data_IF_915547339056
#
_entry.id   IF_915547339056
#
_cell.length_a   1.000
_cell.length_b   1.000
_cell.length_c   1.000
_cell.angle_alpha   90.00
_cell.angle_beta   90.00
_cell.angle_gamma   90.00
#
_symmetry.space_group_name_H-M   'P 1'
#
loop_
_entity.id
_entity.type
_entity.pdbx_description
1 polymer ?
#
# COMPACT_ATOMS: atom_id res chain seq x y z
N UNK A 1 5.77 63.13 3.10
CA UNK A 1 4.49 63.46 3.49
C UNK A 1 3.76 62.62 4.63
N UNK A 2 4.12 62.33 6.33
CA UNK A 2 3.45 63.05 7.21
C UNK A 2 2.11 62.83 6.80
N UNK A 3 1.57 61.53 7.62
CA UNK A 3 0.57 61.97 9.16
C UNK A 3 -0.30 62.58 9.63
N UNK A 4 -1.30 61.15 10.22
CA UNK A 4 -2.74 62.16 11.34
C UNK A 4 -3.54 61.70 10.48
N UNK A 5 -4.78 61.10 11.00
CA UNK A 5 -5.25 61.36 12.39
C UNK A 5 -6.59 60.87 12.99
N UNK A 6 -6.34 60.44 14.55
CA UNK A 6 -7.69 59.83 15.90
C UNK A 6 -8.88 60.26 15.51
N UNK A 7 -10.28 59.65 15.50
CA UNK A 7 -10.61 59.64 17.02
C UNK A 7 -12.50 59.55 16.85
N UNK A 8 -12.66 59.05 17.52
CA UNK A 8 -13.83 58.71 18.86
C UNK A 8 -15.30 58.64 18.26
N UNK A 9 -16.46 58.26 18.76
CA UNK A 9 -16.58 57.78 19.61
C UNK A 9 -18.21 57.20 19.79
N UNK A 10 -18.01 56.54 20.62
CA UNK A 10 -20.05 55.93 21.26
C UNK A 10 -21.38 57.34 21.06
N UNK A 11 -22.50 56.65 20.97
CA UNK A 11 -23.31 56.46 22.44
C UNK A 11 -24.49 55.81 21.78
N UNK A 12 -25.07 54.56 22.57
CA UNK A 12 -25.79 54.78 23.76
C UNK A 12 -27.39 54.71 23.42
N UNK A 13 -28.02 53.70 23.50
CA UNK A 13 -29.17 53.38 24.29
C UNK A 13 -30.91 53.84 23.38
N UNK A 14 -32.08 53.32 23.84
CA UNK A 14 -33.03 52.64 24.95
C UNK A 14 -33.87 51.00 24.73
N UNK A 15 -34.33 50.74 26.00
CA UNK A 15 -34.61 49.85 25.91
C UNK A 15 -36.26 49.59 25.63
N UNK A 16 -36.64 48.77 25.44
CA UNK A 16 -37.96 47.80 26.12
C UNK A 16 -38.78 46.70 25.25
N UNK A 17 -39.00 45.20 25.49
CA UNK A 17 -39.35 45.10 26.91
C UNK A 17 -39.78 43.49 26.99
N UNK A 18 -39.99 42.58 27.85
CA UNK A 18 -41.11 41.66 28.21
C UNK A 18 -40.62 40.06 27.76
N UNK A 19 -39.84 40.04 28.51
CA UNK A 19 -40.73 38.20 29.43
C UNK A 19 -41.12 36.90 28.49
N UNK A 20 -40.73 35.94 28.81
CA UNK A 20 -41.30 34.74 29.41
C UNK A 20 -41.37 33.69 28.17
N UNK A 21 -40.66 32.32 28.28
CA UNK A 21 -41.30 30.96 27.99
C UNK A 21 -40.96 31.17 26.51
N UNK A 22 -40.55 29.61 26.12
CA UNK A 22 -40.17 28.18 27.06
C UNK A 22 -39.12 27.65 26.03
N UNK A 23 -37.90 27.07 26.93
CA UNK A 23 -37.37 25.33 26.80
C UNK A 23 -37.65 24.57 26.85
N UNK A 24 -38.10 23.11 26.05
CA UNK A 24 -37.91 21.90 26.80
C UNK A 24 -39.07 21.17 25.98
N UNK A 25 -37.98 20.41 25.04
CA UNK A 25 -39.12 19.03 24.63
C UNK A 25 -37.96 19.45 23.03
N UNK A 26 -37.62 17.76 22.14
CA UNK A 26 -38.01 16.82 22.85
C UNK A 26 -36.97 15.77 22.48
N UNK A 27 -36.19 14.89 23.49
CA UNK A 27 -35.21 13.73 23.20
C UNK A 27 -35.55 12.75 24.41
N UNK A 28 -36.77 11.80 23.21
CA UNK A 28 -36.92 10.74 24.30
C UNK A 28 -37.16 9.75 23.10
N UNK A 29 -36.85 8.31 23.26
CA UNK A 29 -37.37 7.01 22.47
C UNK A 29 -36.85 6.66 21.49
N UNK A 30 -35.86 5.84 21.46
CA UNK A 30 -35.71 4.53 20.46
C UNK A 30 -34.45 3.72 21.67
N UNK A 31 -35.12 3.38 22.92
CA UNK A 31 -34.41 2.02 23.04
C UNK A 31 -35.53 0.99 23.14
N UNK A 32 -35.41 -0.67 22.69
CA UNK A 32 -36.58 -1.32 23.21
C UNK A 32 -36.64 -1.94 21.43
N UNK A 33 -35.93 -3.02 20.47
CA UNK A 33 -36.78 -4.47 20.74
C UNK A 33 -35.74 -5.19 20.56
N UNK A 34 -35.48 -5.81 21.22
CA UNK A 34 -34.28 -7.14 21.76
C UNK A 34 -35.47 -8.39 21.92
N UNK A 35 -35.77 -9.06 21.24
CA UNK A 35 -36.13 -10.57 21.36
C UNK A 35 -35.99 -11.46 20.22
N UNK A 36 -35.57 -12.56 20.71
CA UNK A 36 -35.53 -13.97 20.96
C UNK A 36 -35.52 -14.85 19.34
N UNK A 37 -34.26 -15.60 19.39
CA UNK A 37 -34.46 -16.72 19.05
C UNK A 37 -33.78 -17.23 19.42
N UNK A 38 -33.00 -18.26 20.28
CA UNK A 38 -32.05 -19.51 20.27
C UNK A 38 -32.71 -20.51 20.16
N UNK A 39 -32.33 -21.40 19.33
CA UNK A 39 -32.00 -22.79 19.88
C UNK A 39 -32.63 -24.12 18.31
N UNK A 40 -31.14 -24.68 18.17
CA UNK A 40 -31.08 -25.93 18.31
C UNK A 40 -29.70 -26.33 18.20
N UNK A 41 -29.34 -27.75 19.32
CA UNK A 41 -28.33 -28.61 19.34
C UNK A 41 -28.48 -29.94 19.57
N UNK A 42 -27.52 -30.34 18.93
CA UNK A 42 -27.18 -31.63 19.38
C UNK A 42 -28.07 -32.54 18.04
N UNK A 43 -26.82 -33.38 17.30
CA UNK A 43 -26.57 -35.13 17.07
C UNK A 43 -25.33 -34.91 16.05
N UNK A 44 -24.28 -35.40 17.43
CA UNK A 44 -23.66 -36.53 17.85
C UNK A 44 -23.29 -37.83 16.45
N UNK A 45 -21.61 -38.22 16.69
CA UNK A 45 -21.03 -39.49 16.09
C UNK A 45 -21.60 -40.14 14.78
N UNK A 46 -20.40 -40.56 13.67
CA UNK A 46 -18.99 -41.11 14.33
C UNK A 46 -18.27 -42.25 13.22
N UNK A 47 -17.21 -42.01 12.66
CA UNK A 47 -16.20 -42.60 11.75
C UNK A 47 -16.88 -44.08 10.74
N UNK A 48 -16.20 -44.40 10.05
CA UNK A 48 -15.15 -43.98 9.15
C UNK A 48 -14.44 -44.65 7.57
N UNK A 49 -13.35 -44.13 7.41
CA UNK A 49 -12.28 -44.90 6.10
C UNK A 49 -13.51 -45.97 5.42
N UNK A 50 -13.32 -46.29 4.01
CA UNK A 50 -12.86 -47.26 3.47
C UNK A 50 -12.28 -46.85 1.85
N UNK A 51 -10.98 -47.48 2.15
CA UNK A 51 -10.24 -47.59 1.03
C UNK A 51 -10.84 -48.65 0.40
N UNK A 52 -10.62 -49.30 -1.25
CA UNK A 52 -10.36 -50.59 -1.81
C UNK A 52 -10.40 -50.67 -3.06
N UNK A 53 -9.61 -50.74 -4.11
CA UNK A 53 -9.83 -51.69 -5.16
C UNK A 53 -9.97 -51.51 -6.35
N UNK A 54 -9.30 -50.69 -7.53
CA UNK A 54 -8.74 -51.50 -8.47
C UNK A 54 -9.21 -52.80 -8.73
N UNK A 55 -9.88 -52.40 -10.29
CA UNK A 55 -10.12 -54.14 -11.28
C UNK A 55 -9.78 -53.54 -12.30
N UNK A 56 -8.70 -53.96 -13.36
CA UNK A 56 -8.62 -53.46 -14.66
C UNK A 56 -9.56 -54.85 -15.27
N UNK A 57 -10.19 -54.70 -16.69
CA UNK A 57 -10.77 -55.76 -17.75
C UNK A 57 -10.54 -54.70 -18.99
N UNK A 58 -9.31 -55.68 -19.51
CA UNK A 58 -9.34 -55.19 -21.05
C UNK A 58 -9.93 -56.32 -21.92
N UNK A 59 -10.06 -56.27 -22.94
CA UNK A 59 -10.35 -57.21 -24.50
C UNK A 59 -11.53 -56.32 -24.93
N UNK A 60 -12.05 -56.01 -26.43
CA UNK A 60 -11.44 -56.77 -27.44
C UNK A 60 -11.16 -55.98 -28.44
N UNK A 61 -10.87 -55.79 -30.00
CA UNK A 61 -10.79 -55.28 -31.14
C UNK A 61 -11.67 -56.02 -32.16
N UNK A 62 -12.41 -55.13 -32.59
CA UNK A 62 -12.88 -55.91 -33.79
C UNK A 62 -12.93 -54.42 -35.39
N UNK A 63 -12.31 -54.78 -35.70
CA UNK A 63 -11.70 -53.29 -37.26
C UNK A 63 -12.61 -54.09 -38.46
N UNK A 64 -13.30 -53.17 -39.24
CA UNK A 64 -13.66 -53.49 -41.00
C UNK A 64 -14.05 -52.08 -41.11
N UNK A 65 -13.14 -51.77 -41.82
CA UNK A 65 -12.63 -51.66 -43.22
C UNK A 65 -13.08 -50.86 -44.45
N UNK A 66 -13.01 -49.76 -44.78
CA UNK A 66 -13.39 -49.01 -45.88
C UNK A 66 -14.97 -48.04 -46.84
N UNK A 67 -14.47 -47.38 -47.10
CA UNK A 67 -14.82 -46.23 -47.88
C UNK A 67 -15.88 -46.27 -48.68
N UNK A 68 -16.16 -44.70 -48.66
CA UNK A 68 -16.48 -44.07 -50.24
C UNK A 68 -16.53 -42.58 -50.23
N UNK A 69 -15.76 -42.08 -51.16
CA UNK A 69 -15.43 -40.71 -51.73
C UNK A 69 -16.90 -39.93 -51.99
N UNK A 70 -16.85 -38.49 -51.75
CA UNK A 70 -17.55 -37.42 -52.56
C UNK A 70 -17.00 -36.23 -52.14
N UNK A 71 -16.53 -35.19 -53.01
CA UNK A 71 -15.79 -33.84 -53.38
C UNK A 71 -17.28 -33.27 -52.17
N UNK A 72 -16.92 -32.20 -52.07
CA UNK A 72 -17.47 -30.91 -51.62
C UNK A 72 -16.78 -29.86 -51.42
N UNK A 73 -16.52 -28.67 -52.18
CA UNK A 73 -15.65 -27.82 -52.27
C UNK A 73 -16.76 -26.45 -51.67
N UNK A 74 -16.38 -25.93 -50.32
CA UNK A 74 -17.36 -24.71 -50.25
C UNK A 74 -17.04 -24.19 -48.59
N UNK A 75 -16.90 -22.75 -48.46
CA UNK A 75 -16.83 -22.06 -47.24
C UNK A 75 -15.14 -22.12 -46.14
N UNK A 76 -14.33 -21.40 -46.63
CA UNK A 76 -13.49 -21.10 -45.50
C UNK A 76 -14.67 -20.72 -44.42
N UNK A 77 -14.56 -21.66 -43.39
CA UNK A 77 -14.53 -21.24 -41.93
C UNK A 77 -13.70 -20.02 -41.28
N UNK A 78 -14.42 -18.85 -41.50
CA UNK A 78 -13.74 -17.54 -40.63
C UNK A 78 -13.40 -18.65 -39.35
N UNK A 79 -12.76 -18.90 -38.72
CA UNK A 79 -12.15 -19.54 -36.96
C UNK A 79 -13.05 -17.87 -36.44
N UNK A 80 -14.37 -18.42 -36.17
CA UNK A 80 -15.10 -17.48 -34.91
C UNK A 80 -14.35 -17.49 -34.19
N UNK A 81 -12.77 -16.60 -33.20
CA UNK A 81 -12.33 -16.57 -32.23
C UNK A 81 -13.27 -16.50 -31.12
N UNK A 82 -13.10 -17.81 -30.27
CA UNK A 82 -13.30 -17.70 -29.34
C UNK A 82 -13.77 -16.91 -28.59
N UNK A 83 -15.54 -16.47 -27.61
CA UNK A 83 -15.60 -15.24 -27.02
C UNK A 83 -14.53 -15.32 -26.18
N UNK A 84 -13.88 -14.03 -25.59
CA UNK A 84 -12.67 -14.74 -25.14
C UNK A 84 -12.93 -14.68 -23.55
N UNK A 85 -12.28 -15.90 -23.20
CA UNK A 85 -12.29 -16.64 -22.22
C UNK A 85 -11.90 -15.37 -21.06
N UNK A 86 -12.30 -16.04 -19.85
CA UNK A 86 -12.44 -14.92 -18.39
C UNK A 86 -11.69 -13.53 -18.53
N UNK A 87 -12.33 -12.83 -17.48
CA UNK A 87 -11.97 -11.37 -17.08
C UNK A 87 -10.74 -11.25 -17.27
N UNK A 88 -9.54 -12.27 -16.63
CA UNK A 88 -8.55 -12.24 -16.88
C UNK A 88 -7.93 -12.20 -18.03
N UNK A 89 -8.40 -12.82 -19.13
CA UNK A 89 -7.60 -13.02 -20.34
C UNK A 89 -7.85 -12.04 -21.34
N UNK A 90 -8.75 -11.13 -20.95
CA UNK A 90 -9.63 -10.02 -21.52
C UNK A 90 -8.72 -8.47 -20.95
N UNK A 91 -7.93 -8.92 -19.95
CA UNK A 91 -7.51 -7.32 -19.61
C UNK A 91 -5.79 -7.26 -19.97
N UNK A 92 -5.04 -8.76 -19.72
CA UNK A 92 -4.00 -9.56 -19.62
C UNK A 92 -2.97 -8.38 -20.83
N UNK A 93 -3.78 -8.30 -22.30
CA UNK A 93 -3.30 -7.96 -23.98
C UNK A 93 -3.15 -6.70 -23.47
N UNK A 94 -4.28 -5.64 -22.85
CA UNK A 94 -4.36 -4.38 -22.38
C UNK A 94 -3.19 -3.46 -22.14
N UNK A 95 -3.24 -1.93 -22.44
CA UNK A 95 -2.82 -1.26 -22.00
C UNK A 95 -2.84 -0.95 -20.26
N UNK A 96 -2.39 -0.10 -19.82
CA UNK A 96 -2.75 0.33 -18.27
C UNK A 96 -4.12 1.00 -18.85
N UNK A 97 -4.19 2.42 -19.43
CA UNK A 97 -5.36 2.84 -19.90
C UNK A 97 -6.80 1.93 -20.24
N UNK A 98 -6.73 1.00 -21.23
CA UNK A 98 -7.41 0.27 -21.53
C UNK A 98 -8.07 -0.41 -20.26
N UNK A 99 -7.11 -0.87 -19.43
CA UNK A 99 -7.51 -1.65 -18.26
C UNK A 99 -8.32 -0.56 -17.25
N UNK A 100 -7.85 0.14 -17.31
CA UNK A 100 -8.47 1.29 -16.49
C UNK A 100 -9.88 1.87 -16.90
N UNK A 101 -9.95 2.13 -17.97
CA UNK A 101 -11.45 2.49 -18.63
C UNK A 101 -12.41 1.46 -18.24
N UNK A 102 -11.86 0.34 -18.57
CA UNK A 102 -12.95 -0.66 -18.27
C UNK A 102 -13.47 -1.40 -17.08
N UNK A 103 -12.06 -1.47 -16.22
CA UNK A 103 -12.53 -1.93 -14.80
C UNK A 103 -13.62 -0.89 -13.96
N UNK A 104 -12.89 0.33 -14.60
CA UNK A 104 -13.79 1.49 -13.64
C UNK A 104 -14.96 1.61 -14.16
N UNK A 105 -15.24 1.88 -15.45
CA UNK A 105 -16.88 1.36 -16.04
C UNK A 105 -17.57 0.19 -15.48
N UNK A 106 -17.04 -0.85 -15.16
CA UNK A 106 -17.94 -1.99 -14.70
C UNK A 106 -17.51 -2.28 -13.06
N UNK A 107 -16.86 -1.07 -12.41
CA UNK A 107 -16.71 -1.04 -10.87
C UNK A 107 -17.75 -2.06 -9.99
N UNK A 108 -18.78 -1.68 -10.17
CA UNK A 108 -20.19 -2.86 -9.15
C UNK A 108 -19.71 -4.42 -9.40
N UNK A 109 -19.35 -4.20 -10.55
CA UNK A 109 -19.12 -6.37 -10.70
C UNK A 109 -17.78 -6.31 -10.35
N UNK A 110 -16.46 -5.90 -9.79
CA UNK A 110 -15.01 -5.85 -9.55
C UNK A 110 -14.78 -6.37 -8.29
N UNK A 111 -14.65 -7.61 -8.37
CA UNK A 111 -14.08 -8.21 -6.74
C UNK A 111 -12.61 -7.64 -6.52
N UNK A 112 -12.13 -6.44 -5.63
CA UNK A 112 -10.75 -6.23 -5.58
C UNK A 112 -10.34 -7.27 -4.32
N UNK A 113 -10.52 -8.28 -3.92
CA UNK A 113 -9.89 -9.27 -3.22
C UNK A 113 -9.29 -9.91 -4.38
N UNK A 114 -9.53 -10.24 -5.67
CA UNK A 114 -9.08 -10.83 -6.85
C UNK A 114 -7.98 -10.27 -7.34
N UNK A 115 -6.59 -11.15 -7.71
CA UNK A 115 -5.62 -10.48 -8.02
C UNK A 115 -6.20 -9.83 -9.83
N UNK A 116 -6.22 -8.97 -10.47
CA UNK A 116 -5.97 -8.61 -12.12
C UNK A 116 -4.81 -9.07 -12.46
N UNK A 117 -4.77 -9.20 -14.13
CA UNK A 117 -3.55 -9.28 -14.88
C UNK A 117 -3.15 -7.84 -14.71
N UNK A 118 -1.39 -7.92 -15.12
CA UNK A 118 -0.96 -7.24 -15.13
C UNK A 118 -0.61 -6.48 -16.59
N UNK A 119 -1.10 -5.01 -16.81
CA UNK A 119 -0.79 -4.18 -18.57
C UNK A 119 0.20 -5.20 -19.10
N UNK A 120 0.25 -4.99 -20.74
CA UNK A 120 0.97 -5.48 -21.48
C UNK A 120 1.82 -3.96 -21.71
N UNK A 121 2.98 -4.50 -21.08
CA UNK A 121 4.07 -3.61 -21.35
C UNK A 121 4.75 -2.81 -23.30
N UNK A 122 4.08 -3.88 -24.22
CA UNK A 122 4.19 -3.45 -25.66
C UNK A 122 3.13 -2.47 -25.99
N UNK A 123 1.93 -3.06 -25.43
CA UNK A 123 0.22 -2.30 -25.43
C UNK A 123 0.63 -0.79 -25.19
N UNK A 124 1.41 -0.64 -23.52
CA UNK A 124 1.56 0.23 -22.96
C UNK A 124 2.40 1.58 -23.58
N UNK A 125 3.76 0.92 -24.26
CA UNK A 125 4.54 1.71 -25.22
C UNK A 125 3.61 2.73 -26.21
N UNK A 126 2.93 1.78 -27.36
CA UNK A 126 1.92 1.94 -28.35
C UNK A 126 0.92 2.77 -27.47
N UNK A 127 0.21 3.03 -26.57
CA UNK A 127 -0.62 3.74 -26.17
C UNK A 127 -0.59 5.50 -26.64
N UNK A 128 -1.54 6.04 -27.02
CA UNK A 128 -1.54 7.24 -27.42
C UNK A 128 -1.35 8.53 -26.29
N UNK A 129 -0.32 9.16 -26.38
CA UNK A 129 0.05 10.26 -25.13
C UNK A 129 0.52 9.50 -24.29
N UNK A 130 1.39 8.30 -24.37
CA UNK A 130 2.42 7.55 -23.57
C UNK A 130 3.93 8.36 -23.44
N UNK A 131 4.18 8.48 -22.16
CA UNK A 131 5.43 9.20 -22.29
C UNK A 131 6.49 8.01 -21.54
N UNK A 132 7.66 7.99 -21.55
CA UNK A 132 8.98 7.59 -21.22
C UNK A 132 9.40 7.76 -20.04
N UNK A 133 9.45 7.87 -18.66
CA UNK A 133 9.72 8.01 -17.75
C UNK A 133 11.37 8.80 -17.88
N UNK A 134 11.78 9.62 -17.45
CA UNK A 134 13.40 10.34 -18.11
C UNK A 134 14.18 8.59 -17.31
N UNK A 135 15.10 8.49 -18.19
CA UNK A 135 16.01 7.33 -17.84
C UNK A 135 16.05 5.92 -17.91
N UNK A 136 14.41 5.71 -17.84
CA UNK A 136 13.44 4.69 -17.97
C UNK A 136 13.30 3.77 -19.19
N UNK A 137 12.78 2.55 -18.83
CA UNK A 137 12.26 1.91 -19.70
C UNK A 137 10.74 1.66 -19.59
N UNK A 138 10.53 2.69 -18.53
CA UNK A 138 8.91 2.58 -18.24
C UNK A 138 7.97 3.70 -19.17
N UNK A 139 7.08 3.46 -19.91
CA UNK A 139 5.99 4.46 -20.38
C UNK A 139 4.83 4.67 -19.16
N UNK A 140 4.69 6.10 -19.57
CA UNK A 140 3.29 6.40 -18.75
C UNK A 140 2.51 7.13 -19.27
N UNK A 141 0.91 7.04 -18.90
CA UNK A 141 -0.37 7.73 -19.15
C UNK A 141 -0.71 8.70 -17.97
N UNK A 142 -0.80 9.84 -17.85
CA UNK A 142 -1.46 10.38 -16.40
C UNK A 142 -3.14 9.92 -16.73
N UNK A 143 -3.44 9.37 -15.80
CA UNK A 143 -4.97 9.63 -15.46
C UNK A 143 -5.80 10.87 -15.10
N UNK A 144 -5.10 11.26 -14.17
CA UNK A 144 -6.04 12.11 -12.71
C UNK A 144 -4.92 13.42 -13.22
N UNK A 145 -5.53 14.32 -13.53
CA UNK A 145 -4.56 15.65 -13.63
C UNK A 145 -4.87 15.98 -11.95
N UNK A 146 -3.62 16.03 -11.06
CA UNK A 146 -3.23 16.78 -9.70
C UNK A 146 -3.94 18.30 -9.67
N UNK A 147 -3.67 19.10 -10.87
CA UNK A 147 -3.71 20.24 -10.76
C UNK A 147 -5.33 20.57 -11.30
N UNK A 148 -6.56 21.32 -11.64
CA UNK A 148 -7.23 21.85 -12.16
C UNK A 148 -8.86 20.82 -11.86
N UNK A 149 -8.52 19.65 -10.93
CA UNK A 149 -9.71 18.75 -10.38
C UNK A 149 -10.14 19.64 -9.11
N UNK A 150 -11.25 19.08 -8.54
CA UNK A 150 -11.99 19.85 -7.85
C UNK A 150 -11.79 18.73 -6.04
N UNK A 151 -11.61 19.64 -4.91
CA UNK A 151 -10.40 19.23 -4.16
C UNK A 151 -11.70 19.06 -3.18
N UNK A 152 -11.38 18.21 -2.31
CA UNK A 152 -12.16 17.91 -1.14
C UNK A 152 -11.78 18.48 0.29
N UNK A 153 -12.30 17.95 1.64
CA UNK A 153 -11.32 18.93 2.63
C UNK A 153 -10.25 18.14 3.10
N UNK A 154 -10.20 16.96 2.80
CA UNK A 154 -9.41 15.67 3.25
C UNK A 154 -7.68 15.89 2.93
N UNK A 155 -8.02 16.47 1.28
CA UNK A 155 -7.12 16.64 0.03
C UNK A 155 -6.38 17.82 0.76
N UNK A 156 -6.92 18.87 0.82
CA UNK A 156 -7.05 19.98 1.15
C UNK A 156 -6.21 20.09 3.01
N UNK A 157 -6.21 18.76 3.79
CA UNK A 157 -6.00 18.49 5.18
C UNK A 157 -4.36 17.92 5.09
N UNK A 158 -4.49 17.17 3.96
CA UNK A 158 -3.01 16.73 3.74
C UNK A 158 -1.86 17.70 2.74
N UNK A 159 -2.07 18.30 1.88
CA UNK A 159 -1.67 19.19 1.00
C UNK A 159 -0.81 20.44 2.36
N UNK A 160 -1.96 21.04 3.18
CA UNK A 160 -1.57 21.87 3.67
C UNK A 160 -0.28 21.32 5.08
N UNK A 161 -0.75 20.40 5.31
CA UNK A 161 0.41 19.20 6.37
C UNK A 161 1.27 19.19 5.74
N UNK A 162 1.36 18.92 4.34
CA UNK A 162 2.58 18.31 3.52
C UNK A 162 3.46 20.19 3.55
N UNK A 163 2.61 20.80 2.87
CA UNK A 163 3.40 21.95 2.84
C UNK A 163 3.68 22.35 4.02
N UNK A 164 3.23 22.61 5.15
CA UNK A 164 3.86 22.89 6.70
C UNK A 164 4.98 22.31 7.06
N UNK A 165 4.96 20.98 6.94
CA UNK A 165 6.10 19.94 7.74
C UNK A 165 7.76 20.18 6.03
N UNK A 166 7.09 20.34 4.96
CA UNK A 166 8.39 20.47 4.35
C UNK A 166 8.81 21.90 4.40
N UNK A 167 7.92 23.40 4.80
CA UNK A 167 8.12 24.57 4.83
C UNK A 167 8.60 24.61 6.38
N UNK A 168 8.77 23.63 7.51
CA UNK A 168 9.70 23.54 8.63
C UNK A 168 11.32 23.07 7.78
N UNK A 169 11.58 22.56 7.13
CA UNK A 169 12.73 22.28 6.91
C UNK A 169 13.45 22.64 6.15
N UNK A 170 12.97 24.03 5.66
CA UNK A 170 13.68 25.45 5.20
C UNK A 170 14.40 26.40 6.95
N UNK A 171 13.67 25.63 7.68
CA UNK A 171 13.93 26.53 9.29
C UNK A 171 15.62 25.08 9.63
N UNK A 172 15.91 24.37 8.83
CA UNK A 172 17.10 23.65 9.35
C UNK A 172 18.27 24.45 9.38
N UNK A 173 18.93 24.89 8.09
CA UNK A 173 20.50 25.32 8.64
C UNK A 173 20.37 27.08 9.72
N UNK A 174 19.44 27.16 10.28
CA UNK A 174 19.26 28.22 11.30
C UNK A 174 18.79 27.44 12.77
N UNK A 175 18.93 26.51 12.77
CA UNK A 175 18.36 25.41 13.53
C UNK A 175 19.43 24.09 14.08
N UNK A 176 20.28 24.49 12.99
CA UNK A 176 21.43 23.63 12.69
C UNK A 176 22.23 23.29 14.15
N UNK A 177 22.74 22.04 14.14
CA UNK A 177 24.11 21.95 15.47
C UNK A 177 24.27 20.50 15.74
N UNK A 178 24.96 19.96 15.96
CA UNK A 178 25.51 18.52 15.71
C UNK A 178 24.37 17.39 16.86
N UNK A 179 24.19 18.04 18.04
CA UNK A 179 23.56 17.38 18.45
C UNK A 179 21.89 16.59 17.92
N UNK A 180 21.41 17.73 17.36
CA UNK A 180 20.31 17.58 16.33
C UNK A 180 20.66 16.96 14.99
N UNK A 181 21.27 16.72 14.65
CA UNK A 181 22.26 15.82 13.35
C UNK A 181 21.83 14.61 14.06
N UNK A 182 22.14 14.09 15.49
CA UNK A 182 21.91 12.85 16.01
C UNK A 182 20.92 12.58 16.54
N UNK A 183 20.18 13.92 17.07
CA UNK A 183 18.43 13.49 16.78
C UNK A 183 17.94 12.76 16.07
N UNK A 184 18.21 13.39 14.17
CA UNK A 184 17.58 13.30 13.00
C UNK A 184 17.60 11.92 13.02
N UNK A 185 19.07 11.19 12.92
CA UNK A 185 19.27 9.87 12.46
C UNK A 185 18.69 9.26 13.52
N UNK A 186 18.78 9.62 14.81
CA UNK A 186 18.21 8.45 15.91
C UNK A 186 16.95 8.18 15.83
N UNK A 187 16.05 9.41 15.49
CA UNK A 187 14.55 9.61 14.93
C UNK A 187 14.23 8.74 13.88
N UNK A 188 15.07 8.77 12.88
CA UNK A 188 15.24 8.09 11.35
C UNK A 188 15.30 6.74 11.44
N UNK A 189 16.67 6.49 12.25
CA UNK A 189 16.77 4.64 12.37
C UNK A 189 15.53 3.99 13.05
N UNK A 190 14.80 5.05 14.30
CA UNK A 190 13.46 4.17 14.99
C UNK A 190 12.25 4.53 14.32
N UNK A 191 11.94 5.27 13.42
CA UNK A 191 10.70 5.56 12.62
C UNK A 191 10.42 4.85 11.17
N UNK A 192 12.17 5.26 10.46
CA UNK A 192 12.28 4.46 9.30
C UNK A 192 12.28 3.00 9.22
N UNK A 193 13.56 2.16 9.61
CA UNK A 193 14.13 0.68 10.13
C UNK A 193 13.37 0.47 11.05
N UNK A 194 12.82 0.56 12.25
CA UNK A 194 12.54 -0.17 13.22
C UNK A 194 10.88 0.17 12.66
N UNK A 195 10.43 1.55 12.55
CA UNK A 195 8.94 1.31 12.53
C UNK A 195 8.46 1.19 10.92
N UNK A 196 8.56 1.94 10.05
CA UNK A 196 8.03 1.36 8.95
C UNK A 196 8.67 -0.08 7.93
N UNK A 197 10.02 -0.27 8.12
CA UNK A 197 10.53 -1.48 7.70
C UNK A 197 10.97 -3.13 8.06
N UNK A 198 10.60 -2.54 9.54
CA UNK A 198 11.07 -4.20 9.82
C UNK A 198 9.48 -4.61 10.74
N UNK A 199 8.85 -3.13 11.14
CA UNK A 199 6.94 -3.40 11.59
C UNK A 199 6.29 -3.57 10.47
N UNK A 200 5.69 -1.86 10.16
CA UNK A 200 4.70 -1.93 8.99
C UNK A 200 4.92 -3.19 8.09
N UNK A 201 6.00 -2.92 7.29
CA UNK A 201 6.32 -3.73 6.08
C UNK A 201 6.14 -5.11 5.99
N UNK A 202 7.41 -5.86 6.99
CA UNK A 202 7.81 -7.04 7.35
C UNK A 202 7.25 -7.59 8.17
N UNK A 203 7.15 -7.44 9.23
CA UNK A 203 6.20 -7.46 10.26
C UNK A 203 4.84 -7.98 9.98
N UNK A 204 4.04 -6.71 10.08
CA UNK A 204 2.59 -6.62 10.08
C UNK A 204 2.36 -6.86 8.26
N UNK A 205 2.31 -6.31 7.54
CA UNK A 205 1.97 -6.88 5.89
C UNK A 205 2.26 -7.82 5.49
N UNK A 206 3.65 -8.55 5.85
CA UNK A 206 4.08 -9.35 4.87
C UNK A 206 3.76 -10.82 5.93
N UNK A 207 4.10 -10.55 7.71
CA UNK A 207 4.38 -11.60 7.75
C UNK A 207 5.52 -12.82 8.11
N UNK A 208 6.33 -11.77 7.80
CA UNK A 208 7.71 -12.53 7.20
C UNK A 208 8.15 -13.00 8.55
N UNK A 209 8.23 -12.61 10.00
CA UNK A 209 8.50 -13.48 11.41
C UNK A 209 7.71 -13.23 11.87
N UNK A 210 7.48 -13.67 13.29
CA UNK A 210 6.77 -13.13 14.56
C UNK A 210 7.67 -12.82 15.61
N UNK A 211 7.26 -11.81 16.39
CA UNK A 211 7.40 -11.40 18.12
C UNK A 211 6.73 -11.60 19.11
N UNK A 212 7.05 -11.69 19.99
CA UNK A 212 6.27 -10.94 21.65
C UNK A 212 5.37 -10.22 21.23
N UNK A 213 4.45 -10.22 21.61
CA UNK A 213 3.08 -9.03 21.60
C UNK A 213 3.63 -7.38 21.94
N UNK A 214 4.39 -7.28 22.98
CA UNK A 214 5.09 -6.20 23.26
C UNK A 214 6.23 -5.82 22.52
N UNK A 215 6.26 -6.62 22.09
CA UNK A 215 7.42 -6.12 21.13
C UNK A 215 7.17 -5.76 19.89
N UNK A 216 6.14 -6.65 18.84
CA UNK A 216 5.83 -6.16 17.85
C UNK A 216 4.65 -4.54 18.10
N UNK A 217 3.73 -4.40 19.46
CA UNK A 217 3.48 -3.29 19.66
C UNK A 217 4.09 -2.02 19.72
N UNK A 218 5.78 -2.29 20.56
CA UNK A 218 6.55 -1.59 20.30
C UNK A 218 6.72 -1.18 19.24
N UNK A 219 7.24 -1.72 18.44
CA UNK A 219 7.59 -1.57 16.97
C UNK A 219 6.54 -1.17 15.98
N UNK A 220 5.70 -1.35 16.14
CA UNK A 220 4.31 -0.81 15.44
C UNK A 220 4.28 0.76 16.03
N UNK A 221 4.57 1.02 17.19
CA UNK A 221 4.35 2.52 17.53
C UNK A 221 5.43 2.91 17.21
N UNK A 222 6.57 2.95 16.68
CA UNK A 222 7.52 3.65 15.92
C UNK A 222 6.92 3.64 14.86
N UNK A 223 6.26 3.02 14.09
CA UNK A 223 5.79 3.34 12.88
C UNK A 223 4.41 4.22 12.80
N UNK A 224 4.02 4.37 13.55
CA UNK A 224 2.99 5.21 14.12
C UNK A 224 3.49 6.86 14.01
N UNK A 225 5.26 7.15 14.66
CA UNK A 225 5.83 7.77 14.80
C UNK A 225 6.63 8.20 13.21
N UNK A 226 6.41 7.83 12.40
CA UNK A 226 6.91 7.89 11.12
C UNK A 226 6.03 8.85 10.49
N UNK A 227 4.80 9.15 10.88
CA UNK A 227 3.32 9.94 9.98
C UNK A 227 3.00 9.31 8.71
N UNK A 228 3.32 8.07 8.38
CA UNK A 228 2.68 7.62 7.13
C UNK A 228 1.40 6.97 6.83
N UNK A 229 0.39 7.21 8.22
CA UNK A 229 -0.73 6.87 8.49
C UNK A 229 -0.58 5.97 9.63
N UNK A 230 -2.18 5.16 9.55
CA UNK A 230 -2.26 4.41 11.77
C UNK A 230 -1.71 3.35 10.74
N UNK A 231 -1.28 1.69 11.49
CA UNK A 231 -0.73 0.36 11.30
C UNK A 231 -2.23 -0.02 10.50
N UNK A 232 -3.26 0.01 10.45
CA UNK A 232 -4.53 -0.51 9.63
C UNK A 232 -4.76 -0.03 8.14
N UNK A 233 -4.60 1.26 8.45
CA UNK A 233 -4.61 1.87 6.75
C UNK A 233 -2.91 1.47 5.73
N UNK A 234 -2.20 1.83 6.79
CA UNK A 234 -0.99 1.79 6.33
C UNK A 234 -0.67 0.26 5.00
N UNK A 235 -0.74 -0.92 6.34
CA UNK A 235 -0.82 -2.05 6.08
C UNK A 235 -1.81 -2.82 5.18
N UNK A 236 -3.19 -2.28 4.92
CA UNK A 236 -4.06 -2.48 4.39
C UNK A 236 -3.62 -1.77 3.03
N UNK A 237 -3.66 -0.88 2.48
CA UNK A 237 -2.83 -0.09 1.40
C UNK A 237 -1.78 -0.93 0.92
N UNK A 238 -0.89 -1.39 1.58
CA UNK A 238 0.21 -2.04 0.98
C UNK A 238 0.04 -3.45 0.65
N UNK A 239 -1.27 -4.00 1.40
CA UNK A 239 -1.31 -5.57 0.57
C UNK A 239 -2.44 -5.23 -0.16
N UNK A 240 -2.58 -4.17 -0.65
CA UNK A 240 -3.93 -3.99 -1.92
C UNK A 240 -2.33 -3.56 -2.92
N UNK A 241 -1.36 -2.88 -2.95
CA UNK A 241 -0.38 -2.45 -3.64
C UNK A 241 0.31 -4.08 -4.29
N UNK A 242 0.63 -5.22 -3.16
CA UNK A 242 1.20 -6.20 -3.88
C UNK A 242 0.06 -6.95 -4.83
N UNK A 243 -1.03 -6.93 -4.10
CA UNK A 243 -2.17 -7.89 -4.43
C UNK A 243 -2.79 -7.27 -6.38
N UNK A 244 -2.44 -5.70 -6.29
CA UNK A 244 -2.78 -5.55 -7.50
C UNK A 244 -1.42 -4.62 -8.63
N UNK A 245 -0.65 -5.04 -8.11
CA UNK A 245 0.92 -4.16 -8.39
C UNK A 245 0.89 -3.37 -9.68
N UNK A 246 1.30 -2.08 -9.72
CA UNK A 246 0.83 -1.67 -11.41
C UNK A 246 0.00 -1.93 -12.33
N UNK A 247 -1.09 -2.24 -11.66
CA UNK A 247 -2.86 -2.51 -12.64
C UNK A 247 -3.63 -1.22 -11.90
N UNK A 248 -4.55 -1.31 -12.66
CA UNK A 248 -5.24 0.26 -12.55
C UNK A 248 -5.92 -0.05 -11.09
N UNK A 249 -5.91 -0.53 -10.31
CA UNK A 249 -5.85 -0.50 -8.42
C UNK A 249 -4.91 -0.69 -7.52
N UNK A 250 -3.66 -0.55 -8.26
CA UNK A 250 -2.70 0.08 -7.62
C UNK A 250 -2.96 1.30 -7.55
N UNK A 251 -2.78 2.00 -6.13
CA UNK A 251 -2.85 3.49 -5.77
C UNK A 251 -2.10 4.52 -6.38
N UNK A 252 -0.56 3.80 -6.36
CA UNK A 252 0.69 4.57 -6.95
C UNK A 252 1.43 3.52 -8.20
N UNK A 253 0.61 3.54 -8.84
CA UNK A 253 1.18 2.81 -10.24
C UNK A 253 2.23 3.84 -11.20
N UNK A 254 3.55 3.10 -11.63
CA UNK A 254 4.05 3.91 -11.89
C UNK A 254 3.57 4.16 -13.45
N UNK A 255 2.36 3.43 -13.46
CA UNK A 255 2.38 3.61 -15.03
C UNK A 255 1.20 5.13 -15.41
N UNK A 256 0.94 5.70 -14.39
CA UNK A 256 0.50 6.78 -14.20
C UNK A 256 1.44 7.87 -14.14
N UNK A 257 2.78 7.75 -14.24
CA UNK A 257 3.87 8.58 -13.70
C UNK A 257 4.80 8.24 -12.92
N UNK A 258 6.16 8.95 -13.23
CA UNK A 258 6.94 9.22 -12.09
C UNK A 258 6.05 9.63 -10.42
N UNK A 259 5.70 11.29 -10.69
CA UNK A 259 5.34 11.98 -9.94
C UNK A 259 4.37 11.64 -9.04
N UNK A 260 3.44 10.58 -9.70
CA UNK A 260 2.20 9.78 -9.07
C UNK A 260 2.04 9.25 -8.33
N UNK A 261 3.28 8.22 -9.06
CA UNK A 261 3.64 7.11 -8.04
C UNK A 261 4.93 7.37 -6.86
N UNK A 262 5.37 8.71 -6.79
CA UNK A 262 6.14 9.25 -5.60
C UNK A 262 5.29 9.43 -4.80
N UNK A 263 4.64 10.84 -5.43
CA UNK A 263 3.88 11.85 -4.28
C UNK A 263 1.61 11.94 -4.55
N UNK A 264 1.81 11.93 -6.19
CA UNK A 264 0.98 12.46 -6.37
C UNK A 264 -0.76 11.35 -5.93
N UNK A 265 -0.42 10.15 -5.67
CA UNK A 265 -1.55 9.75 -5.10
C UNK A 265 -1.70 9.86 -4.05
N UNK A 266 -1.05 10.34 -2.96
CA UNK A 266 -1.73 10.81 -1.28
C UNK A 266 -2.33 12.55 -1.96
N UNK A 267 -2.25 12.67 -2.77
CA UNK A 267 -2.97 14.66 -3.08
C UNK A 267 -4.39 14.27 -3.80
N UNK A 268 -4.41 12.69 -3.72
CA UNK A 268 -5.89 12.39 -4.51
C UNK A 268 -6.65 11.23 -3.81
N UNK A 269 -7.20 11.81 -2.53
CA UNK A 269 -8.12 10.83 -1.39
C UNK A 269 -9.23 10.19 -2.51
N UNK A 270 -9.78 10.74 -2.99
CA UNK A 270 -10.98 10.19 -3.96
C UNK A 270 -10.47 9.04 -4.46
N UNK A 271 -9.33 9.15 -5.45
CA UNK A 271 -8.38 8.13 -6.22
C UNK A 271 -8.01 7.03 -5.26
N UNK A 272 -7.31 7.43 -4.34
CA UNK A 272 -6.86 6.26 -3.01
C UNK A 272 -8.19 5.64 -2.63
N UNK A 273 -9.00 6.60 -2.16
CA UNK A 273 -10.20 5.64 -1.44
C UNK A 273 -10.88 4.82 -2.62
N UNK A 274 -11.23 4.54 -3.88
CA UNK A 274 -11.39 4.38 -5.04
C UNK A 274 -10.79 2.85 -4.84
N UNK A 275 -9.57 3.02 -4.79
CA UNK A 275 -9.02 1.70 -4.99
C UNK A 275 -8.35 0.82 -3.62
N UNK A 276 -8.49 1.64 -2.63
CA UNK A 276 -7.71 1.02 -1.51
C UNK A 276 -8.63 1.19 -0.12
N UNK A 277 -9.76 2.11 -0.25
CA UNK A 277 -10.30 2.68 0.59
C UNK A 277 -11.28 1.85 1.63
N UNK A 278 -11.43 0.24 0.82
CA UNK A 278 -11.87 -1.60 1.58
C UNK A 278 -10.82 -2.06 2.83
N UNK A 279 -10.79 -1.48 3.93
CA UNK A 279 -9.72 -2.44 4.76
C UNK A 279 -9.82 -3.50 5.35
N UNK A 280 -10.63 -4.25 4.53
CA UNK A 280 -11.13 -5.85 4.83
C UNK A 280 -10.15 -6.68 4.57
N UNK A 281 -8.60 -6.58 4.15
CA UNK A 281 -7.96 -7.12 4.00
C UNK A 281 -6.67 -6.67 5.29
N UNK A 282 -7.15 -6.42 6.38
CA UNK A 282 -6.34 -6.23 7.66
C UNK A 282 -7.37 -6.66 8.89
N UNK A 283 -8.40 -7.89 8.76
CA UNK A 283 -9.03 -8.28 9.96
C UNK A 283 -8.20 -8.75 11.30
N UNK A 284 -7.09 -9.25 10.66
CA UNK A 284 -5.92 -9.66 11.96
C UNK A 284 -5.35 -8.71 12.76
N UNK A 285 -5.36 -7.32 11.90
CA UNK A 285 -4.93 -5.98 12.99
C UNK A 285 -6.35 -5.39 13.73
N UNK A 286 -7.43 -5.47 12.96
CA UNK A 286 -8.78 -5.15 13.68
C UNK A 286 -9.09 -5.76 14.51
N UNK A 287 -8.85 -6.79 14.73
CA UNK A 287 -9.03 -7.78 15.98
C UNK A 287 -8.58 -7.86 17.15
N UNK A 288 -7.19 -6.69 16.85
CA UNK A 288 -6.62 -6.54 18.13
C UNK A 288 -6.79 -4.81 18.67
N UNK A 289 -6.90 -5.19 20.30
CA UNK A 289 -7.04 -3.56 21.05
C UNK A 289 -6.43 -2.85 20.86
N UNK A 290 -5.23 -2.87 20.37
CA UNK A 290 -4.13 -1.54 20.28
C UNK A 290 -4.33 -0.96 18.84
N UNK A 291 -4.52 -1.96 17.60
CA UNK A 291 -4.00 -1.11 16.89
C UNK A 291 -5.07 -0.32 16.69
N UNK A 292 -6.81 -0.77 16.82
CA UNK A 292 -8.19 -0.19 16.60
C UNK A 292 -7.99 1.31 17.55
N UNK A 293 -7.33 1.43 19.09
CA UNK A 293 -7.11 2.23 19.57
C UNK A 293 -5.96 3.50 19.11
N UNK A 294 -4.75 2.67 18.35
CA UNK A 294 -4.27 3.46 17.39
C UNK A 294 -4.50 4.27 16.30
N UNK A 295 -5.50 3.46 15.47
CA UNK A 295 -6.39 4.13 14.24
C UNK A 295 -7.31 5.37 14.86
N UNK A 296 -8.28 5.03 15.97
CA UNK A 296 -8.75 6.05 16.70
C UNK A 296 -7.93 7.28 17.35
N UNK A 297 -6.86 7.67 17.57
CA UNK A 297 -5.98 7.82 18.42
C UNK A 297 -4.93 8.70 17.77
N UNK A 298 -4.90 8.55 16.34
CA UNK A 298 -3.26 8.71 15.70
C UNK A 298 -3.10 10.16 15.68
N UNK A 299 -4.04 11.26 15.10
CA UNK A 299 -3.48 12.55 14.64
C UNK A 299 -3.26 12.90 16.75
N UNK A 300 -3.93 12.42 17.85
CA UNK A 300 -3.33 12.87 19.25
C UNK A 300 -1.31 12.24 19.38
N UNK A 301 -0.88 11.16 18.61
CA UNK A 301 0.04 10.66 18.55
C UNK A 301 1.49 10.89 17.50
N UNK A 302 0.84 11.67 16.86
CA UNK A 302 1.54 12.73 16.10
C UNK A 302 2.01 13.83 16.35
N UNK A 303 0.15 14.67 17.25
CA UNK A 303 0.51 16.01 17.53
C UNK A 303 1.78 15.47 19.12
N UNK A 304 1.37 14.80 19.88
CA UNK A 304 2.01 14.42 21.01
C UNK A 304 3.60 14.13 20.83
N UNK A 305 4.03 13.50 19.48
CA UNK A 305 5.03 13.60 19.37
C UNK A 305 5.95 14.69 18.66
N UNK A 306 5.08 15.51 18.04
CA UNK A 306 5.76 16.77 17.54
C UNK A 306 6.07 18.07 18.68
N UNK A 307 5.20 17.94 20.07
CA UNK A 307 5.03 18.53 21.12
C UNK A 307 6.11 18.14 21.95
N UNK A 308 6.05 16.96 22.38
CA UNK A 308 7.59 16.26 22.98
C UNK A 308 8.87 16.60 22.59
N UNK A 309 9.01 16.88 20.75
CA UNK A 309 10.15 17.20 20.09
C UNK A 309 10.59 18.39 20.85
N UNK A 310 9.54 19.66 20.59
CA UNK A 310 9.49 21.04 20.96
C UNK A 310 9.81 21.12 22.40
N UNK A 311 9.11 20.53 23.55
CA UNK A 311 9.84 20.53 24.51
C UNK A 311 11.13 20.09 25.18
N UNK A 312 11.52 18.88 24.33
CA UNK A 312 12.95 18.47 24.39
C UNK A 312 13.77 19.31 23.91
N UNK A 313 14.25 20.31 22.94
CA UNK A 313 14.79 20.90 22.58
C UNK A 313 14.51 21.91 21.43
N UNK A 314 12.98 22.40 21.61
CA UNK A 314 12.89 23.66 21.43
C UNK A 314 12.49 23.37 19.69
N UNK A 315 12.39 24.61 18.81
CA UNK A 315 12.10 24.86 17.88
C UNK A 315 13.30 23.85 17.01
N UNK A 316 14.99 23.99 17.31
CA UNK A 316 15.57 23.02 16.60
C UNK A 316 14.92 21.28 16.66
N UNK A 317 15.05 20.94 18.10
CA UNK A 317 14.42 19.64 17.81
C UNK A 317 13.15 19.09 17.24
N UNK A 318 12.42 20.25 16.84
CA UNK A 318 11.22 19.99 15.95
C UNK A 318 11.44 19.66 14.75
N UNK A 319 12.27 20.73 14.35
CA UNK A 319 12.76 21.05 12.90
C UNK A 319 13.53 19.62 12.67
N UNK A 320 14.67 19.17 13.19
CA UNK A 320 15.04 18.26 12.71
C UNK A 320 15.08 17.19 13.20
N UNK A 321 14.27 16.32 14.38
CA UNK A 321 13.85 15.07 14.75
C UNK A 321 12.33 14.92 14.21
N UNK A 322 11.91 16.05 13.96
CA UNK A 322 10.65 16.20 13.62
C UNK A 322 9.98 15.91 12.05
N UNK A 323 9.66 17.89 11.72
CA UNK A 323 9.66 18.04 9.96
C UNK A 323 11.25 17.22 8.95
N UNK A 324 11.98 18.05 9.68
CA UNK A 324 12.87 16.92 8.35
C UNK A 324 13.25 15.86 8.57
N UNK A 325 12.89 15.11 10.12
CA UNK A 325 13.00 13.92 9.61
C UNK A 325 12.16 13.27 8.78
N UNK A 326 10.52 13.98 8.94
CA UNK A 326 9.42 13.54 8.65
C UNK A 326 9.50 13.30 6.86
N UNK A 327 10.06 14.13 6.41
CA UNK A 327 9.93 14.76 5.15
C UNK A 327 11.20 13.51 4.51
N UNK A 328 11.95 13.53 5.22
CA UNK A 328 13.32 12.47 5.01
C UNK A 328 12.86 11.01 4.98
N UNK A 329 12.18 10.78 5.57
CA UNK A 329 11.07 8.91 5.66
C UNK A 329 10.49 9.16 4.71
N UNK A 330 9.68 10.33 4.77
CA UNK A 330 8.76 10.21 3.47
C UNK A 330 9.55 9.91 1.63
N UNK A 331 9.92 10.61 1.37
CA UNK A 331 10.65 10.74 -0.14
C UNK A 331 11.61 9.42 -0.14
N UNK A 332 12.27 8.74 1.01
CA UNK A 332 12.84 7.59 0.62
C UNK A 332 11.76 6.16 0.51
N UNK A 333 10.37 6.45 1.33
CA UNK A 333 9.39 5.51 1.11
C UNK A 333 9.08 5.75 -0.15
N UNK A 334 8.69 6.65 -0.68
CA UNK A 334 8.08 7.23 -1.80
C UNK A 334 8.91 6.78 -3.07
N UNK A 335 10.45 6.74 -2.99
CA UNK A 335 11.55 6.35 -3.56
C UNK A 335 11.25 4.58 -3.90
N UNK A 336 10.89 4.15 -3.05
CA UNK A 336 10.17 2.28 -3.47
C UNK A 336 8.96 2.23 -4.27
N UNK A 337 8.16 3.52 -4.25
CA UNK A 337 6.75 3.35 -4.54
C UNK A 337 7.49 3.72 -6.04
N UNK A 338 8.33 4.77 -6.42
CA UNK A 338 8.69 5.24 -7.74
C UNK A 338 9.51 4.90 -8.26
N UNK A 339 10.73 5.23 -7.28
CA UNK A 339 12.51 4.92 -7.99
C UNK A 339 12.47 3.36 -8.06
N UNK A 340 12.10 2.47 -7.33
CA UNK A 340 11.96 1.00 -7.26
C UNK A 340 11.15 0.38 -8.52
N UNK A 341 10.33 0.90 -8.71
CA UNK A 341 9.59 0.73 -10.46
C UNK A 341 10.10 1.56 -11.51
N UNK A 342 10.54 2.30 -11.22
CA UNK A 342 11.31 2.89 -12.95
C UNK A 342 12.72 2.80 -12.93
N UNK A 343 13.31 2.31 -12.20
CA UNK A 343 14.99 2.32 -12.24
C UNK A 343 15.60 1.16 -11.53
N UNK A 344 16.46 0.70 -11.83
CA UNK A 344 17.21 -0.91 -11.37
C UNK A 344 17.40 -1.88 -12.33
N UNK A 345 17.72 -2.72 -11.64
CA UNK A 345 17.60 -4.20 -12.38
C UNK A 345 16.91 -5.43 -11.84
N UNK A 346 16.20 -6.06 -12.67
CA UNK A 346 14.67 -7.19 -12.12
C UNK A 346 15.82 -8.20 -12.10
N UNK A 347 16.16 -9.38 -11.39
CA UNK A 347 16.64 -10.82 -10.67
C UNK A 347 15.45 -11.34 -11.16
N UNK A 348 14.20 -11.42 -10.78
CA UNK A 348 13.40 -12.10 -10.62
C UNK A 348 12.04 -12.04 -11.74
N UNK A 349 11.62 -12.77 -12.60
CA UNK A 349 10.10 -12.54 -13.44
C UNK A 349 9.39 -12.23 -12.67
N UNK A 350 8.97 -11.13 -12.30
CA UNK A 350 7.46 -10.77 -10.94
C UNK A 350 6.50 -10.58 -12.22
N UNK A 351 6.82 -9.96 -13.62
CA UNK A 351 5.92 -9.70 -14.44
C UNK A 351 5.35 -8.12 -13.89
N UNK A 352 5.98 -7.64 -13.21
CA UNK A 352 5.45 -6.20 -12.69
C UNK A 352 6.83 -5.05 -13.40
N UNK A 353 6.43 -4.35 -12.45
CA UNK A 353 7.88 -3.13 -12.85
C UNK A 353 8.88 -2.99 -11.64
N UNK A 354 8.55 -3.78 -10.60
CA UNK A 354 9.47 -3.92 -9.41
C UNK A 354 11.06 -3.73 -9.87
N UNK A 355 11.82 -3.01 -9.65
CA UNK A 355 13.35 -3.37 -9.56
C UNK A 355 14.10 -3.05 -8.37
N UNK A 356 15.35 -3.66 -8.42
CA UNK A 356 16.12 -3.71 -7.61
C UNK A 356 16.86 -2.19 -7.30
N UNK A 357 17.49 -1.84 -6.51
CA UNK A 357 17.73 0.04 -6.26
C UNK A 357 18.72 -0.08 -5.26
N UNK A 358 19.83 0.30 -5.51
CA UNK A 358 20.96 -0.20 -4.30
C UNK A 358 20.91 1.41 -3.77
N UNK A 359 20.68 2.25 -3.90
CA UNK A 359 21.10 3.48 -3.51
C UNK A 359 18.93 3.75 -2.44
N UNK A 360 18.35 3.20 -3.48
CA UNK A 360 16.97 3.09 -2.40
C UNK A 360 17.12 2.50 -0.62
N UNK A 361 17.90 1.05 -1.34
CA UNK A 361 18.28 -0.33 -0.49
C UNK A 361 18.73 0.74 0.97
N UNK A 362 20.30 1.50 0.42
CA UNK A 362 20.87 2.22 1.68
C UNK A 362 20.04 3.20 2.32
N UNK A 363 19.35 4.34 1.80
CA UNK A 363 18.40 5.07 2.43
C UNK A 363 17.39 4.33 3.08
N UNK A 364 16.46 2.93 2.66
CA UNK A 364 15.08 2.25 3.14
C UNK A 364 15.48 1.36 4.06
N UNK A 365 16.80 0.90 4.59
CA UNK A 365 17.54 0.03 4.99
C UNK A 365 17.08 -1.37 4.33
N UNK A 366 17.24 -1.84 3.34
CA UNK A 366 17.22 -2.52 2.81
C UNK A 366 16.15 -2.82 1.57
N UNK A 367 15.09 -1.69 2.20
CA UNK A 367 13.81 -2.29 1.24
C UNK A 367 13.79 -1.56 -0.95
N UNK A 368 15.17 -1.18 -1.27
CA UNK A 368 15.56 -1.20 -2.49
C UNK A 368 15.67 -2.41 -3.27
N UNK A 369 16.03 -3.68 -2.37
CA UNK A 369 16.16 -4.58 -3.09
C UNK A 369 14.70 -5.05 -3.62
N UNK A 370 13.69 -4.30 -4.56
CA UNK A 370 12.16 -4.50 -4.52
C UNK A 370 11.65 -5.40 -5.34
N UNK A 371 12.75 -6.01 -6.21
CA UNK A 371 12.32 -6.90 -6.90
C UNK A 371 12.30 -8.34 -6.38
N UNK A 372 13.46 -8.37 -5.61
CA UNK A 372 13.57 -9.51 -4.72
C UNK A 372 12.31 -9.52 -3.71
N UNK A 373 11.90 -8.60 -3.26
CA UNK A 373 10.76 -8.36 -2.28
C UNK A 373 9.31 -8.78 -2.87
N UNK A 374 9.13 -8.15 -4.23
CA UNK A 374 8.01 -8.86 -4.68
C UNK A 374 8.18 -10.09 -5.16
N UNK A 375 9.32 -10.70 -5.66
CA UNK A 375 9.31 -11.92 -5.75
C UNK A 375 8.57 -13.21 -4.65
N UNK A 376 8.83 -12.32 -3.62
CA UNK A 376 8.94 -13.37 -2.47
C UNK A 376 8.53 -12.08 -0.98
N UNK A 377 7.28 -12.13 -1.17
CA UNK A 377 6.89 -11.15 -0.30
C UNK A 377 6.93 -11.50 0.93
N UNK A 378 6.77 -12.86 1.21
CA UNK A 378 6.83 -13.54 2.74
C UNK A 378 7.97 -13.25 3.12
N UNK A 379 9.19 -13.21 2.66
CA UNK A 379 10.56 -12.96 2.82
C UNK A 379 10.74 -12.08 4.39
N UNK A 380 11.45 -12.60 5.19
CA UNK A 380 12.35 -11.84 5.71
C UNK A 380 13.79 -10.77 5.76
N UNK A 381 13.75 -11.54 4.30
CA UNK A 381 15.29 -11.02 4.08
C UNK A 381 14.82 -10.31 2.35
N UNK A 382 15.11 -9.36 1.74
CA UNK A 382 15.24 -8.64 0.78
C UNK A 382 16.38 -8.75 -0.18
N UNK A 383 17.20 -8.38 0.79
CA UNK A 383 18.60 -8.60 0.05
C UNK A 383 19.24 -10.08 0.09
N UNK A 384 18.81 -10.99 -1.08
CA UNK A 384 18.94 -12.07 -1.11
C UNK A 384 20.96 -12.14 -1.66
N UNK A 385 21.53 -11.24 -2.10
CA UNK A 385 23.30 -11.53 -2.86
C UNK A 385 23.71 -11.35 -1.53
N UNK A 386 24.87 -11.80 -0.98
CA UNK A 386 26.04 -11.18 -0.18
C UNK A 386 26.46 -9.85 -0.39
N UNK A 387 26.14 -8.92 -1.56
CA UNK A 387 26.25 -8.28 -1.49
C UNK A 387 25.40 -7.06 -1.36
N UNK A 388 23.89 -7.62 -1.68
CA UNK A 388 23.08 -6.62 -1.47
C UNK A 388 22.76 -6.54 0.14
N UNK A 389 23.35 -5.15 0.89
CA UNK A 389 23.27 -4.91 2.28
C UNK A 389 21.44 -4.72 1.94
N UNK A 390 21.33 -5.18 3.51
CA UNK A 390 19.75 -5.25 4.31
C UNK A 390 20.14 -5.08 5.76
N UNK A 391 19.87 -3.73 5.96
CA UNK A 391 19.82 -3.67 7.88
C UNK A 391 18.87 -4.20 8.40
N UNK A 392 17.43 -4.16 7.82
CA UNK A 392 16.71 -4.73 8.83
C UNK A 392 16.44 -5.99 8.47
N UNK A 393 17.15 -6.97 7.61
CA UNK A 393 17.00 -8.50 7.95
C UNK A 393 18.35 -8.33 9.14
N UNK A 394 19.43 -7.91 9.22
CA UNK A 394 20.41 -7.96 10.03
C UNK A 394 19.67 -7.77 11.51
N UNK A 395 19.02 -6.97 11.71
CA UNK A 395 18.04 -6.97 13.13
C UNK A 395 17.06 -8.09 13.22
N UNK A 396 16.40 -8.35 12.06
CA UNK A 396 15.69 -9.81 12.80
C UNK A 396 16.25 -10.94 12.81
N UNK A 397 17.68 -11.15 12.04
CA UNK A 397 18.39 -12.17 12.36
C UNK A 397 19.11 -12.26 13.90
N UNK A 398 19.90 -10.76 14.35
CA UNK A 398 19.79 -10.74 15.61
C UNK A 398 18.30 -10.94 16.91
N UNK A 399 17.42 -10.48 16.42
CA UNK A 399 16.47 -10.28 17.35
C UNK A 399 15.79 -11.74 17.23
N UNK A 400 16.21 -12.92 16.15
CA UNK A 400 16.23 -14.49 15.74
C UNK A 400 17.05 -14.82 16.67
N UNK A 401 18.37 -14.57 16.80
CA UNK A 401 19.76 -14.97 17.36
C UNK A 401 19.02 -14.95 18.88
N UNK A 402 18.56 -14.27 19.79
CA UNK A 402 18.53 -13.69 21.01
C UNK A 402 17.11 -14.40 21.72
N UNK A 403 16.42 -15.01 20.56
CA UNK A 403 14.47 -15.69 21.06
C UNK A 403 13.76 -15.03 20.63
N UNK A 404 13.89 -13.68 19.92
CA UNK A 404 12.72 -12.55 20.15
C UNK A 404 11.78 -12.99 19.04
N UNK A 405 12.68 -13.47 17.91
CA UNK A 405 11.95 -13.80 16.71
C UNK A 405 11.82 -14.67 16.20
N UNK A 406 10.40 -15.54 16.14
CA UNK A 406 10.25 -16.86 15.61
C UNK A 406 9.85 -16.78 13.96
N UNK A 407 9.53 -17.97 13.53
CA UNK A 407 8.64 -18.04 12.25
C UNK A 407 9.66 -17.16 11.01
N UNK A 408 11.01 -17.03 11.17
CA UNK A 408 11.34 -16.20 10.14
C UNK A 408 11.72 -16.73 8.81
N UNK A 409 10.85 -16.60 7.50
CA UNK A 409 10.77 -16.84 6.48
C UNK A 409 11.67 -16.51 5.65
N UNK A 410 12.43 -17.55 4.61
CA UNK A 410 13.35 -16.95 3.49
C UNK A 410 13.01 -17.60 2.47
N UNK A 411 12.90 -17.28 0.83
CA UNK A 411 12.74 -18.53 0.06
C UNK A 411 13.83 -19.36 -0.25
N UNK A 412 13.20 -20.67 -0.76
CA UNK A 412 14.36 -21.42 -1.16
C UNK A 412 14.87 -21.31 -2.10
N UNK A 413 15.73 -21.96 -2.43
CA UNK A 413 16.61 -22.03 -3.91
C UNK A 413 15.48 -22.58 -4.98
N UNK A 414 14.75 -23.22 -4.57
CA UNK A 414 13.92 -23.89 -5.52
C UNK A 414 12.63 -22.78 -6.05
N UNK A 415 12.52 -22.01 -5.19
CA UNK A 415 11.46 -20.86 -5.44
C UNK A 415 12.49 -19.78 -5.88
N UNK A 416 13.76 -19.85 -5.67
CA UNK A 416 14.32 -18.23 -6.44
C UNK A 416 14.64 -18.83 -8.16
N UNK A 417 14.91 -20.21 -8.67
CA UNK A 417 14.98 -20.66 -9.68
C UNK A 417 13.71 -20.66 -10.30
N UNK A 418 12.70 -21.04 -9.79
CA UNK A 418 11.44 -20.42 -10.41
C UNK A 418 10.97 -19.32 -11.19
N UNK A 419 11.30 -18.35 -10.54
CA UNK A 419 11.19 -16.98 -10.32
C UNK A 419 12.45 -16.56 -11.79
N UNK A 420 13.37 -17.19 -11.28
CA UNK A 420 14.62 -16.46 -12.48
C UNK A 420 14.26 -16.25 -13.77
N UNK A 421 15.03 -15.31 -14.33
CA UNK A 421 15.28 -15.05 -15.88
C UNK A 421 15.65 -16.15 -16.62
N UNK A 422 15.26 -16.56 -17.64
CA UNK A 422 15.98 -17.99 -18.11
C UNK A 422 17.21 -17.45 -18.53
N UNK A 423 18.13 -18.13 -18.08
CA UNK A 423 20.08 -17.70 -18.57
C UNK A 423 19.51 -17.81 -20.58
N UNK A 424 20.45 -17.07 -20.90
CA UNK A 424 20.41 -17.38 -22.48
C UNK A 424 21.38 -18.90 -22.73
N UNK A 425 20.44 -19.49 -23.09
CA UNK A 425 21.33 -20.97 -23.39
C UNK A 425 22.45 -20.74 -24.48
#
# INVERSE_FOLDING_TARGET
MLLGRSDLALPSSVARGCSHSSVKRICTGLQRTSAQLRAHQLCNQSHPFVAVSQTRRAKSCVSVSAAARSVQAGAALAEVEAPPSTLQEQLGNLSYSAQYDRLFQQRSQLDTKKPVPKPSKEAQQEEDGAKKVLLSDVYATAKTPLFGRKWNGQDYGYTIFMLVVHGLCLLAPFTFSWPMVGLFFGTYFITGCLGITLSFHRQLSHRSFTTPKWLEYALAYCGVLAVQGEPIEWVSSHRYHHLHTDTPLDPHSPYEGFWWSHMGWLLDNGATLERVGSRGNTADLDSQPFYRFIQRTYAWHVVAMFAALYAFGGLSALVWGGALRAVWVYHITWFVNSASHCWGYQTYNTGDLSRNNWWVAVLAFGEGWHNNHHAFEFSARHGMEWWQFDVTWQIIAALKAVGLADNVKIPTEKQKARLAFPTAS
#
